data_IF_247691468841
#
_entry.id   IF_247691468841
#
_cell.length_a   1.000
_cell.length_b   1.000
_cell.length_c   1.000
_cell.angle_alpha   90.00
_cell.angle_beta   90.00
_cell.angle_gamma   90.00
#
_symmetry.space_group_name_H-M   'P 1'
#
loop_
_entity.id
_entity.type
_entity.pdbx_description
1 polymer ?
#
# COMPACT_ATOMS: atom_id res chain seq x y z
N UNK A 1 -4.18 16.55 7.51
CA UNK A 1 -2.67 15.25 7.82
C UNK A 1 -2.12 15.32 6.31
N UNK A 2 -0.66 15.01 6.61
CA UNK A 2 0.22 14.58 5.23
C UNK A 2 0.41 12.77 5.28
N UNK A 3 -0.43 12.12 4.63
CA UNK A 3 -0.95 10.93 3.78
C UNK A 3 -0.06 10.53 2.90
N UNK A 4 0.75 9.58 3.02
CA UNK A 4 1.52 8.44 2.12
C UNK A 4 0.59 7.18 1.93
N UNK A 5 0.32 6.86 0.61
CA UNK A 5 -0.38 5.75 0.33
C UNK A 5 0.80 5.27 -1.31
N UNK A 6 1.24 4.03 -0.30
CA UNK A 6 1.96 3.17 -0.91
C UNK A 6 1.25 1.94 -1.10
N UNK A 7 1.48 1.45 -2.66
CA UNK A 7 1.27 0.00 -3.95
C UNK A 7 2.03 -0.45 -4.22
N UNK A 8 2.05 -1.18 -4.24
CA UNK A 8 2.03 -2.12 -5.73
C UNK A 8 1.69 -2.68 -6.83
N UNK A 9 0.90 -2.24 -7.08
CA UNK A 9 -0.39 -1.96 -8.31
C UNK A 9 0.57 -3.20 -9.73
N UNK A 10 -0.23 -4.42 -9.80
CA UNK A 10 0.24 -4.70 -11.20
C UNK A 10 -0.57 -4.66 -12.34
N UNK A 11 -0.68 -4.14 -13.43
CA UNK A 11 -1.10 -3.70 -14.24
C UNK A 11 -1.81 -4.64 -15.16
N UNK A 12 -3.36 -4.87 -15.26
CA UNK A 12 -3.95 -5.57 -15.71
C UNK A 12 -5.57 -4.75 -16.10
N UNK A 13 -6.18 -4.86 -17.29
CA UNK A 13 -7.17 -4.09 -18.04
C UNK A 13 -8.43 -4.36 -16.96
N UNK A 14 -8.39 -5.60 -16.17
CA UNK A 14 -9.45 -5.82 -15.26
C UNK A 14 -8.78 -6.01 -13.41
N UNK A 15 -8.17 -5.02 -13.01
CA UNK A 15 -7.94 -5.13 -11.64
C UNK A 15 -8.67 -3.93 -11.19
N UNK A 16 -9.29 -4.53 -9.94
CA UNK A 16 -10.37 -3.28 -9.58
C UNK A 16 -9.27 -2.17 -8.76
N UNK A 17 -8.15 -3.07 -8.02
CA UNK A 17 -7.38 -1.94 -7.34
C UNK A 17 -7.30 -0.70 -8.38
N UNK A 18 -7.00 -0.93 -9.74
CA UNK A 18 -6.35 -0.01 -10.86
C UNK A 18 -6.97 1.15 -10.91
N UNK A 19 -8.66 1.28 -10.19
CA UNK A 19 -9.89 1.98 -9.95
C UNK A 19 -10.35 2.74 -9.24
N UNK A 20 -10.08 1.55 -8.12
CA UNK A 20 -10.53 1.82 -6.65
C UNK A 20 -9.34 2.46 -6.08
N UNK A 21 -7.95 2.94 -5.74
CA UNK A 21 -7.13 2.81 -5.58
C UNK A 21 -7.00 4.81 -5.70
N UNK A 22 -7.22 4.59 -7.35
CA UNK A 22 -6.91 6.18 -7.50
C UNK A 22 -7.97 7.26 -6.93
N UNK A 23 -9.68 6.52 -7.14
CA UNK A 23 -10.41 7.22 -6.75
C UNK A 23 -10.35 7.61 -5.48
N UNK A 24 -10.47 6.22 -3.99
CA UNK A 24 -10.12 6.72 -2.96
C UNK A 24 -9.13 7.84 -2.65
N UNK A 25 -7.70 7.51 -3.44
CA UNK A 25 -6.78 9.07 -2.75
C UNK A 25 -7.60 10.19 -3.11
N UNK A 26 -7.65 10.05 -4.46
CA UNK A 26 -8.56 11.46 -5.00
C UNK A 26 -9.79 12.06 -4.25
N UNK A 27 -10.45 11.62 -3.94
CA UNK A 27 -11.20 11.69 -2.29
C UNK A 27 -10.75 12.66 -1.03
N UNK A 28 -9.57 11.61 -0.82
CA UNK A 28 -8.81 11.56 0.51
C UNK A 28 -8.09 13.24 0.35
N UNK A 29 -7.96 13.21 -1.18
CA UNK A 29 -6.76 14.69 -1.48
C UNK A 29 -8.15 16.14 -1.26
N UNK A 30 -8.89 15.95 -0.83
CA UNK A 30 -9.88 17.11 -0.29
C UNK A 30 -10.23 17.21 0.92
N UNK A 31 -9.47 16.61 1.77
CA UNK A 31 -9.09 16.87 3.64
C UNK A 31 -8.22 16.37 3.67
N UNK A 32 -7.08 16.41 3.06
CA UNK A 32 -5.50 15.71 3.71
C UNK A 32 -4.40 16.42 2.48
N UNK A 33 -3.54 16.55 3.01
CA UNK A 33 -2.32 16.09 1.96
C UNK A 33 -2.17 15.19 1.50
N UNK A 34 -2.04 14.50 0.28
CA UNK A 34 -1.84 13.06 -0.43
C UNK A 34 -0.92 13.24 -1.37
N UNK A 35 0.09 11.97 -1.26
CA UNK A 35 1.25 11.23 -1.58
C UNK A 35 0.74 10.30 -1.72
N UNK A 36 0.87 9.59 -3.50
CA UNK A 36 0.59 8.43 -3.89
C UNK A 36 2.17 7.40 -4.92
N UNK A 37 2.65 6.94 -3.66
CA UNK A 37 3.75 6.00 -4.74
C UNK A 37 3.53 4.67 -5.15
N UNK A 38 3.49 4.26 -6.29
CA UNK A 38 3.54 2.76 -6.48
C UNK A 38 4.81 2.34 -6.65
N UNK A 39 5.48 1.31 -6.05
CA UNK A 39 6.52 0.77 -6.18
C UNK A 39 6.54 -0.16 -7.40
N UNK A 40 5.54 -0.81 -8.19
CA UNK A 40 5.63 -1.31 -9.69
C UNK A 40 5.39 -0.12 -10.98
N UNK A 41 6.01 -0.13 -11.83
CA UNK A 41 5.63 0.21 -13.13
C UNK A 41 4.58 -0.01 -13.51
N UNK A 42 3.06 0.42 -13.76
CA UNK A 42 2.76 0.56 -14.55
C UNK A 42 2.11 1.32 -15.77
N UNK A 43 1.73 0.66 -16.77
CA UNK A 43 1.00 1.24 -17.77
C UNK A 43 -0.19 1.64 -17.43
N UNK A 44 -0.68 2.79 -16.67
CA UNK A 44 -1.79 3.46 -16.43
C UNK A 44 -2.48 3.88 -17.84
N UNK A 45 -3.54 3.76 -17.61
CA UNK A 45 -4.50 4.68 -18.53
C UNK A 45 -4.09 6.21 -18.29
N UNK A 46 -3.74 6.90 -19.05
CA UNK A 46 -3.71 8.75 -19.64
C UNK A 46 -5.06 9.01 -18.49
N UNK A 47 -6.29 9.09 -18.60
CA UNK A 47 -7.32 9.16 -17.43
C UNK A 47 -6.82 9.37 -15.64
N UNK A 48 -5.76 8.40 -15.41
CA UNK A 48 -5.16 8.00 -14.07
C UNK A 48 -4.06 8.78 -13.71
N UNK A 49 -3.34 9.22 -14.72
CA UNK A 49 -1.96 9.72 -15.17
C UNK A 49 -2.36 11.68 -14.04
N UNK A 50 -2.84 11.88 -13.72
CA UNK A 50 -3.07 13.40 -12.07
C UNK A 50 -1.14 12.97 -11.77
N UNK A 51 -1.42 14.55 -11.19
CA UNK A 51 -0.41 14.99 -10.31
C UNK A 51 -0.09 13.73 -9.09
N UNK A 52 -0.92 13.01 -8.91
CA UNK A 52 -0.86 12.02 -7.86
C UNK A 52 -0.27 10.47 -8.06
N UNK A 53 -0.05 10.59 -8.43
CA UNK A 53 0.71 8.94 -9.08
C UNK A 53 2.21 9.37 -9.27
N UNK A 54 2.91 8.77 -8.59
CA UNK A 54 4.66 8.50 -8.61
C UNK A 54 5.31 7.08 -8.64
N UNK A 55 5.74 6.92 -9.42
CA UNK A 55 6.43 5.45 -9.74
C UNK A 55 7.69 6.18 -9.19
N UNK A 56 8.27 5.02 -8.33
CA UNK A 56 9.31 4.95 -7.38
C UNK A 56 9.35 3.45 -6.91
N UNK A 57 10.62 2.79 -7.82
CA UNK A 57 10.94 1.99 -7.33
C UNK A 57 11.13 1.21 -6.27
N UNK A 58 11.33 0.03 -5.04
CA UNK A 58 11.23 0.21 -3.66
C UNK A 58 12.83 0.11 -3.29
N UNK A 59 14.02 0.44 -4.64
CA UNK A 59 15.25 0.00 -3.98
C UNK A 59 15.74 1.91 -4.24
N UNK A 60 14.75 2.62 -5.08
CA UNK A 60 15.20 3.98 -5.13
C UNK A 60 14.36 4.50 -3.93
N UNK A 61 13.32 4.21 -3.25
CA UNK A 61 12.51 4.96 -2.59
C UNK A 61 13.19 4.99 -0.99
N UNK A 62 12.76 6.18 -0.93
CA UNK A 62 13.26 7.07 0.71
C UNK A 62 11.84 7.93 1.25
N UNK A 63 11.71 7.67 2.49
CA UNK A 63 10.63 8.67 2.87
C UNK A 63 11.07 10.11 2.84
N UNK A 64 12.48 10.41 3.30
CA UNK A 64 13.34 11.68 3.46
C UNK A 64 13.72 12.19 2.32
N UNK A 65 13.60 11.57 0.74
CA UNK A 65 13.99 11.89 -0.35
C UNK A 65 12.53 12.56 -1.25
N UNK A 66 11.51 12.48 -0.55
CA UNK A 66 9.98 13.08 -0.41
C UNK A 66 9.75 14.28 -0.53
N UNK A 67 9.20 15.02 -1.75
CA UNK A 67 9.17 16.70 -1.40
C UNK A 67 8.55 16.68 -0.04
N UNK A 68 8.92 17.83 0.73
CA UNK A 68 8.20 18.40 1.73
C UNK A 68 6.68 18.39 1.24
N UNK A 69 5.20 18.40 2.36
CA UNK A 69 5.80 18.17 4.05
C UNK A 69 5.28 16.18 3.87
N UNK A 70 5.51 15.41 2.92
CA UNK A 70 5.60 13.86 2.59
C UNK A 70 7.06 13.20 2.87
N UNK A 71 8.31 14.10 3.34
CA UNK A 71 9.30 13.61 3.64
C UNK A 71 8.98 13.24 5.42
N UNK A 72 8.43 13.59 6.00
CA UNK A 72 7.34 13.72 7.73
C UNK A 72 6.17 13.24 7.50
N UNK A 73 5.52 11.66 6.90
CA UNK A 73 4.29 11.30 6.69
C UNK A 73 4.06 11.37 8.35
N UNK A 74 2.27 11.96 8.76
CA UNK A 74 2.00 11.68 9.83
C UNK A 74 1.47 10.20 9.97
N UNK A 75 1.19 9.77 8.65
CA UNK A 75 0.52 8.22 8.34
C UNK A 75 0.80 7.46 7.06
N UNK A 76 0.99 6.62 6.64
CA UNK A 76 1.24 5.70 5.80
C UNK A 76 -0.03 4.52 5.44
N UNK A 77 -0.34 4.59 4.09
CA UNK A 77 -1.63 3.78 4.42
C UNK A 77 -0.82 2.82 2.82
N UNK A 78 -0.41 1.39 3.08
CA UNK A 78 -0.59 0.30 2.09
C UNK A 78 -1.33 -0.14 1.57
N UNK A 79 -1.62 -0.26 0.55
CA UNK A 79 -2.92 -0.59 -0.17
C UNK A 79 -3.05 -2.10 -1.03
N UNK A 80 -2.10 -2.75 -0.04
CA UNK A 80 -1.28 -4.59 -0.18
C UNK A 80 -1.15 -4.89 1.16
N UNK A 81 -1.47 -6.53 1.24
CA UNK A 81 -1.01 -7.28 2.29
C UNK A 81 0.34 -7.81 1.86
N UNK A 82 0.13 -8.62 0.86
CA UNK A 82 0.81 -9.50 0.70
C UNK A 82 2.11 -9.32 -0.69
N UNK A 83 2.38 -7.91 -0.24
CA UNK A 83 3.75 -7.98 -0.58
C UNK A 83 4.74 -7.44 -0.21
N UNK A 84 5.69 -8.28 -0.23
CA UNK A 84 7.21 -7.82 0.51
C UNK A 84 7.95 -6.44 0.51
N UNK A 85 7.45 -5.61 -0.87
CA UNK A 85 7.83 -4.92 -0.63
C UNK A 85 7.08 -3.42 0.54
N UNK A 86 6.26 -3.95 0.95
CA UNK A 86 5.34 -2.89 2.08
C UNK A 86 5.66 -3.45 3.14
N UNK A 87 5.81 -4.70 3.60
CA UNK A 87 6.25 -5.41 4.83
C UNK A 87 8.12 -4.73 5.17
N UNK A 88 9.27 -4.75 4.20
CA UNK A 88 10.20 -4.01 4.15
C UNK A 88 9.86 -2.32 4.98
N UNK A 89 8.96 -1.79 4.03
CA UNK A 89 8.81 -0.19 4.02
C UNK A 89 8.22 -0.16 5.58
N UNK A 90 7.35 -0.90 6.17
CA UNK A 90 7.24 -0.86 7.21
C UNK A 90 8.05 -1.13 8.40
N UNK A 91 8.58 -1.55 8.30
CA UNK A 91 10.01 -1.84 9.36
C UNK A 91 10.65 -0.31 8.99
N UNK A 92 10.98 0.28 8.55
CA UNK A 92 11.10 1.70 8.00
C UNK A 92 10.76 2.18 9.08
N UNK A 93 9.13 2.29 8.98
CA UNK A 93 8.48 3.19 9.62
C UNK A 93 8.61 2.78 11.05
N UNK A 94 8.25 1.02 11.12
CA UNK A 94 8.28 1.34 12.90
C UNK A 94 9.71 1.58 13.71
N UNK A 95 10.62 2.01 12.72
CA UNK A 95 11.59 2.55 13.57
C UNK A 95 11.62 4.00 13.61
N UNK A 96 11.09 4.53 12.71
CA UNK A 96 10.85 6.20 13.05
C UNK A 96 9.49 6.53 13.78
N UNK A 97 8.66 5.61 14.17
CA UNK A 97 7.39 5.72 14.90
C UNK A 97 6.77 5.98 14.18
N UNK A 98 6.39 6.34 12.75
CA UNK A 98 5.17 6.46 11.98
C UNK A 98 4.29 5.73 12.01
N UNK A 99 3.13 5.99 12.09
CA UNK A 99 2.01 4.92 12.01
C UNK A 99 1.42 4.27 10.65
N UNK A 100 0.90 3.44 10.35
CA UNK A 100 0.72 2.82 9.29
C UNK A 100 -0.70 2.10 8.97
N UNK A 101 -1.52 1.97 7.95
CA UNK A 101 -2.44 1.62 7.94
C UNK A 101 -2.73 0.83 6.60
N UNK A 102 -2.78 -0.99 7.06
CA UNK A 102 -3.02 -1.80 6.10
C UNK A 102 -4.49 -1.83 5.32
N UNK A 103 -4.57 -2.00 3.85
CA UNK A 103 -5.82 -2.19 3.36
C UNK A 103 -5.48 -3.32 2.48
N UNK A 104 -6.22 -4.65 2.64
CA UNK A 104 -5.96 -5.87 1.82
C UNK A 104 -6.20 -5.89 0.24
N UNK A 105 -7.29 -5.38 0.04
CA UNK A 105 -7.78 -5.13 -0.79
C UNK A 105 -8.31 -6.68 -1.37
N UNK A 106 -9.13 -7.51 -0.13
CA UNK A 106 -9.81 -9.21 -0.90
C UNK A 106 -8.43 -9.59 -0.90
N UNK A 107 -7.27 -9.32 -0.62
CA UNK A 107 -6.40 -10.38 -0.29
C UNK A 107 -6.26 -11.30 0.64
N UNK A 108 -7.10 -11.16 1.64
CA UNK A 108 -7.12 -12.15 2.83
C UNK A 108 -8.46 -12.81 2.32
N UNK A 109 -9.28 -13.15 1.54
CA UNK A 109 -10.09 -13.89 1.21
C UNK A 109 -9.84 -15.27 1.63
N UNK A 110 -10.84 -16.05 1.47
CA UNK A 110 -10.06 -17.90 1.77
C UNK A 110 -10.36 -17.80 0.22
N UNK A 111 -10.64 -17.53 -0.77
CA UNK A 111 -10.88 -17.77 -1.85
C UNK A 111 -9.62 -17.01 -2.71
N UNK A 112 -8.84 -16.15 -1.99
CA UNK A 112 -7.40 -15.82 -2.66
C UNK A 112 -6.41 -16.58 -1.95
N UNK A 113 -6.63 -16.67 -0.97
CA UNK A 113 -5.39 -17.45 -0.06
C UNK A 113 -5.23 -19.34 -0.80
N UNK A 114 -6.60 -19.58 -1.45
CA UNK A 114 -6.67 -20.86 -1.73
C UNK A 114 -6.05 -21.01 -2.88
N UNK A 115 -6.48 -20.15 -3.92
CA UNK A 115 -6.00 -19.62 -5.73
C UNK A 115 -4.61 -19.85 -5.69
N UNK A 116 -3.52 -19.16 -4.79
CA UNK A 116 -2.69 -18.38 -5.00
C UNK A 116 -2.10 -20.04 -3.68
N UNK A 117 -1.09 -20.77 -5.05
CA UNK A 117 -0.32 -21.44 -3.43
C UNK A 117 0.95 -20.93 -3.28
N UNK A 118 0.70 -20.51 -2.44
CA UNK A 118 1.87 -19.47 -1.83
C UNK A 118 1.88 -20.34 -0.87
N UNK A 119 3.72 -20.98 -1.13
CA UNK A 119 4.15 -21.37 -0.82
C UNK A 119 4.82 -20.96 0.69
N UNK A 120 4.04 -20.63 1.68
CA UNK A 120 3.71 -20.14 3.04
C UNK A 120 4.89 -21.22 3.61
N UNK A 121 6.55 -20.35 3.56
CA UNK A 121 7.62 -20.48 4.09
C UNK A 121 7.19 -19.94 5.59
N UNK A 122 7.47 -20.76 6.45
CA UNK A 122 6.99 -19.99 7.72
C UNK A 122 7.69 -18.69 8.27
N UNK A 123 8.83 -18.42 7.40
CA UNK A 123 9.28 -16.83 7.46
C UNK A 123 8.59 -15.94 6.74
N UNK A 124 7.69 -16.27 6.04
CA UNK A 124 6.91 -15.55 5.10
C UNK A 124 5.35 -15.07 5.74
N UNK A 125 5.51 -16.17 6.94
CA UNK A 125 4.06 -16.04 7.66
C UNK A 125 4.45 -15.70 9.08
N UNK A 126 5.46 -15.51 9.46
CA UNK A 126 6.63 -14.74 10.30
C UNK A 126 6.33 -13.25 10.08
N UNK A 127 6.87 -12.87 8.83
CA UNK A 127 7.05 -11.60 8.36
C UNK A 127 5.67 -10.42 8.77
N UNK A 128 4.31 -11.68 7.51
CA UNK A 128 3.17 -11.10 7.73
C UNK A 128 2.58 -10.54 8.79
N UNK A 129 3.02 -11.43 9.73
CA UNK A 129 1.88 -11.30 11.15
C UNK A 129 2.95 -10.36 11.44
N UNK A 130 4.18 -9.97 11.32
CA UNK A 130 4.54 -9.03 12.21
C UNK A 130 4.30 -7.71 11.46
N UNK A 131 3.92 -7.77 9.92
CA UNK A 131 4.00 -6.65 9.29
C UNK A 131 2.09 -6.17 9.92
N UNK A 132 1.56 -7.25 10.10
CA UNK A 132 -0.43 -6.30 10.32
C UNK A 132 -0.33 -6.37 11.84
N UNK A 133 0.46 -7.13 12.79
CA UNK A 133 0.55 -6.78 14.41
C UNK A 133 1.62 -5.01 14.72
N UNK A 134 1.90 -5.08 13.63
CA UNK A 134 2.57 -3.42 13.98
C UNK A 134 1.27 -2.64 13.17
N UNK A 135 0.67 -2.86 12.85
CA UNK A 135 -0.50 -1.89 11.97
C UNK A 135 -0.77 -0.58 13.33
N UNK A 136 -1.02 0.27 12.92
CA UNK A 136 -2.13 1.38 13.90
C UNK A 136 -3.52 0.76 13.56
N UNK A 137 -3.79 0.29 12.45
CA UNK A 137 -5.13 -0.43 11.71
C UNK A 137 -4.98 -1.03 10.41
N UNK A 138 -5.81 -2.26 10.73
CA UNK A 138 -6.20 -2.69 9.07
C UNK A 138 -7.50 -2.78 8.63
N UNK A 139 -7.74 -1.90 7.30
CA UNK A 139 -9.33 -1.68 6.92
C UNK A 139 -9.65 -2.63 6.03
N UNK A 140 -10.51 -3.25 6.37
CA UNK A 140 -11.06 -4.76 5.56
C UNK A 140 -11.84 -3.97 4.69
N UNK A 141 -12.04 -4.01 3.33
CA UNK A 141 -13.49 -3.70 2.48
C UNK A 141 -14.35 -4.62 2.44
N UNK A 142 -14.36 -5.58 3.26
CA UNK A 142 -15.59 -6.44 2.74
C UNK A 142 -15.67 -7.47 4.53
N UNK A 143 -16.90 -7.67 4.90
CA UNK A 143 -16.96 -8.78 6.11
C UNK A 143 -15.95 -10.12 5.67
N UNK A 144 -16.13 -10.64 4.52
CA UNK A 144 -15.23 -11.79 4.03
C UNK A 144 -13.76 -11.28 4.17
N UNK A 145 -13.18 -10.61 4.88
CA UNK A 145 -11.50 -10.06 4.96
C UNK A 145 -11.71 -10.54 6.25
N UNK A 146 -12.48 -10.12 7.37
CA UNK A 146 -12.18 -10.38 8.83
C UNK A 146 -12.11 -11.84 8.98
#
# INVERSE_FOLDING_TARGET
MNIIYVSALEGGKYSGPLYSVPKQIESQKKFDNVFWVNLTKIEIYKELQGDLYHFIPLKSFSFEKLPPPFNNPDIVIFEEFFKLECGILARRLIRKKIPYIIVPRCQMTEKYIQNKKIKKTVASFLFFNYFAKSAAAVQFLTEQEK
#
